data_IF_428222021030
#
_entry.id   IF_428222021030
#
_cell.length_a   1.000
_cell.length_b   1.000
_cell.length_c   1.000
_cell.angle_alpha   90.00
_cell.angle_beta   90.00
_cell.angle_gamma   90.00
#
_symmetry.space_group_name_H-M   'P 1'
#
loop_
_entity.id
_entity.type
_entity.pdbx_description
1 polymer ?
#
# COMPACT_ATOMS: atom_id res chain seq x y z
N UNK A 1 -4.74 7.52 -16.83
CA UNK A 1 -4.89 7.24 -15.60
C UNK A 1 -5.54 5.87 -15.99
N UNK A 2 -5.01 5.00 -14.90
CA UNK A 2 -5.45 3.41 -14.79
C UNK A 2 -6.85 3.28 -13.91
N UNK A 3 -7.60 2.68 -14.63
CA UNK A 3 -9.20 2.56 -14.13
C UNK A 3 -8.82 1.71 -13.09
N UNK A 4 -8.54 0.67 -13.03
CA UNK A 4 -8.42 -0.48 -11.76
C UNK A 4 -8.37 -0.47 -10.60
N UNK A 5 -7.97 1.24 -10.03
CA UNK A 5 -7.97 1.24 -8.66
C UNK A 5 -9.16 2.50 -8.46
N UNK A 6 -10.51 2.08 -9.33
CA UNK A 6 -11.21 3.24 -9.13
C UNK A 6 -12.43 2.72 -8.54
N UNK A 7 -12.19 3.07 -7.17
CA UNK A 7 -14.02 2.46 -6.04
C UNK A 7 -13.60 2.33 -4.76
N UNK A 8 -14.52 2.36 -3.51
CA UNK A 8 -14.54 2.51 -2.24
C UNK A 8 -14.77 1.31 -1.77
N UNK A 9 -15.14 0.11 -2.58
CA UNK A 9 -15.08 -1.30 -2.28
C UNK A 9 -13.88 -1.83 -3.15
N UNK A 10 -13.31 -2.60 -2.15
CA UNK A 10 -12.16 -3.50 -2.93
C UNK A 10 -12.84 -5.08 -2.45
N UNK A 11 -13.35 -5.89 -3.51
CA UNK A 11 -13.20 -7.42 -2.87
C UNK A 11 -11.98 -7.91 -3.61
N UNK A 12 -11.22 -8.42 -2.33
CA UNK A 12 -10.00 -9.52 -2.30
C UNK A 12 -9.96 -10.89 -1.67
N UNK A 13 -9.45 -12.09 -2.54
CA UNK A 13 -9.50 -13.45 -2.25
C UNK A 13 -8.10 -13.43 -2.22
N UNK A 14 -7.73 -13.95 -0.62
CA UNK A 14 -6.42 -14.64 -0.29
C UNK A 14 -5.68 -15.71 -0.64
N UNK A 15 -4.84 -16.40 -0.84
CA UNK A 15 -4.58 -17.82 -1.12
C UNK A 15 -3.23 -18.32 -0.82
N UNK A 16 -3.19 -18.98 0.31
CA UNK A 16 -1.77 -20.00 -0.17
C UNK A 16 -1.13 -20.29 -1.10
N UNK A 17 -0.52 -19.95 -1.63
CA UNK A 17 0.24 -20.85 -2.99
C UNK A 17 1.30 -21.48 -1.60
N UNK A 18 1.18 -23.59 -3.08
CA UNK A 18 2.22 -24.39 -2.58
C UNK A 18 3.35 -23.68 -3.50
N UNK A 19 2.85 -23.73 -4.24
CA UNK A 19 4.34 -23.84 -5.52
C UNK A 19 4.38 -22.49 -6.65
N UNK A 20 5.62 -21.45 -5.85
CA UNK A 20 5.82 -20.47 -6.87
C UNK A 20 6.28 -20.71 -8.28
N UNK A 21 6.75 -21.69 -8.77
CA UNK A 21 7.16 -21.70 -9.78
C UNK A 21 6.04 -22.33 -10.66
N UNK A 22 5.13 -23.07 -10.12
CA UNK A 22 4.43 -23.52 -11.26
C UNK A 22 3.26 -22.65 -11.25
N UNK A 23 2.35 -21.65 -9.96
CA UNK A 23 2.07 -20.42 -10.48
C UNK A 23 1.97 -19.36 -11.30
N UNK A 24 3.74 -19.17 -11.16
CA UNK A 24 4.58 -18.03 -11.70
C UNK A 24 4.38 -18.70 -13.58
N UNK A 25 4.80 -19.89 -13.81
CA UNK A 25 4.55 -20.51 -14.71
C UNK A 25 3.02 -20.19 -15.67
N UNK A 26 2.09 -20.63 -14.52
CA UNK A 26 0.40 -20.72 -15.05
C UNK A 26 0.00 -18.85 -15.72
N UNK A 27 0.82 -18.17 -14.09
CA UNK A 27 0.07 -17.03 -14.68
C UNK A 27 1.20 -15.97 -15.94
N UNK A 28 2.20 -16.80 -16.46
CA UNK A 28 2.59 -15.81 -17.41
C UNK A 28 2.16 -16.26 -19.20
N UNK A 29 1.51 -18.00 -18.64
CA UNK A 29 1.02 -18.43 -19.85
C UNK A 29 -0.06 -17.98 -20.47
N UNK A 30 -1.10 -16.98 -19.64
CA UNK A 30 -2.22 -16.04 -19.59
C UNK A 30 -2.16 -14.18 -20.38
N UNK A 31 -0.30 -14.62 -20.71
CA UNK A 31 0.07 -13.29 -21.04
C UNK A 31 -0.71 -11.53 -20.14
N UNK A 32 -0.59 -11.73 -18.93
CA UNK A 32 -1.06 -10.72 -18.16
C UNK A 32 -0.28 -8.99 -18.22
N UNK A 33 -0.66 -8.39 -18.07
CA UNK A 33 -0.07 -6.89 -18.24
C UNK A 33 0.35 -6.25 -16.72
N UNK A 34 1.69 -6.56 -16.69
CA UNK A 34 2.26 -6.05 -15.45
C UNK A 34 2.40 -4.69 -14.90
N UNK A 35 1.26 -4.67 -14.04
CA UNK A 35 1.30 -3.25 -12.98
C UNK A 35 2.73 -3.06 -12.49
N UNK A 36 3.11 -3.79 -11.24
CA UNK A 36 3.89 -3.85 -10.87
C UNK A 36 4.82 -4.93 -10.81
N UNK A 37 6.29 -4.56 -11.09
CA UNK A 37 6.87 -5.74 -11.33
C UNK A 37 8.07 -6.02 -10.14
N UNK A 38 7.88 -7.33 -9.27
CA UNK A 38 9.35 -7.58 -8.17
C UNK A 38 9.70 -6.32 -7.02
N UNK A 39 8.34 -5.31 -7.11
CA UNK A 39 8.54 -4.71 -6.37
C UNK A 39 8.75 -5.34 -4.52
N UNK A 40 9.53 -4.72 -3.74
CA UNK A 40 9.44 -4.55 -2.24
C UNK A 40 8.67 -3.75 -2.02
N UNK A 41 6.77 -4.21 -0.73
CA UNK A 41 6.49 -3.56 -0.22
C UNK A 41 7.19 -3.51 0.89
N UNK A 42 7.08 -2.19 1.89
CA UNK A 42 7.14 -1.77 3.11
C UNK A 42 5.55 -0.73 3.88
N UNK A 43 5.19 -1.31 4.21
CA UNK A 43 4.00 -1.18 5.17
C UNK A 43 4.24 -0.66 6.50
N UNK A 44 3.43 0.92 7.07
CA UNK A 44 3.90 1.49 8.35
C UNK A 44 2.05 1.16 8.70
N UNK A 45 2.10 0.71 9.72
CA UNK A 45 0.79 0.43 10.26
C UNK A 45 0.87 1.77 11.56
N UNK A 46 -0.31 2.64 11.31
CA UNK A 46 -0.99 3.36 12.30
C UNK A 46 -2.25 3.03 13.14
N UNK A 47 -2.18 3.50 14.33
CA UNK A 47 -3.24 3.48 15.27
C UNK A 47 -3.06 4.57 16.27
N UNK A 48 -4.25 4.65 17.02
CA UNK A 48 -4.05 5.75 18.10
C UNK A 48 -3.31 4.72 19.29
N UNK A 49 -3.10 5.43 20.54
CA UNK A 49 -2.55 5.04 21.60
C UNK A 49 -3.69 3.78 22.15
N UNK A 50 -4.79 4.19 22.07
CA UNK A 50 -6.04 3.00 22.48
C UNK A 50 -6.24 1.76 21.55
N UNK A 51 -5.53 2.01 20.41
CA UNK A 51 -6.12 0.99 19.30
C UNK A 51 -7.49 1.19 18.67
N UNK A 52 -8.18 2.19 18.82
CA UNK A 52 -9.28 2.21 17.97
C UNK A 52 -9.94 1.76 16.93
N UNK A 53 -8.75 2.15 15.96
CA UNK A 53 -8.96 0.98 14.42
C UNK A 53 -9.00 -0.15 14.61
N UNK A 54 -8.19 -0.48 15.36
CA UNK A 54 -7.96 -1.90 15.75
C UNK A 54 -9.41 -2.88 16.20
N UNK A 55 -9.61 -1.88 17.25
CA UNK A 55 -10.70 -2.50 18.27
C UNK A 55 -12.04 -2.89 17.69
N UNK A 56 -12.00 -1.48 15.69
CA UNK A 56 -12.95 -1.48 15.16
C UNK A 56 -12.60 -2.20 13.75
N UNK A 57 -12.04 -2.90 13.51
CA UNK A 57 -11.64 -3.65 12.94
C UNK A 57 -10.96 -2.82 11.72
N UNK A 58 -10.76 -1.95 11.68
CA UNK A 58 -9.71 -1.23 10.22
C UNK A 58 -8.58 -1.09 10.69
N UNK A 59 -7.69 -0.16 9.55
CA UNK A 59 -6.63 -0.37 9.47
C UNK A 59 -6.04 1.00 8.57
N UNK A 60 -5.11 1.82 8.83
CA UNK A 60 -4.57 2.84 8.26
C UNK A 60 -3.13 2.47 7.93
N UNK A 61 -2.27 2.58 6.91
CA UNK A 61 -1.39 1.97 6.04
C UNK A 61 -0.35 2.92 5.45
N UNK A 62 0.70 3.58 5.67
CA UNK A 62 1.59 4.28 4.84
C UNK A 62 2.03 2.84 4.09
N UNK A 63 2.25 2.92 2.84
CA UNK A 63 2.87 1.97 1.64
C UNK A 63 3.74 2.80 1.09
N UNK A 64 5.21 2.19 0.76
CA UNK A 64 6.31 2.58 -0.13
C UNK A 64 6.64 0.90 -0.72
N UNK A 65 6.65 1.34 -2.13
CA UNK A 65 6.85 0.49 -3.30
C UNK A 65 8.37 0.52 -3.99
N UNK A 66 9.14 -0.24 -3.92
CA UNK A 66 10.69 0.48 -5.00
C UNK A 66 10.93 -1.23 -5.78
N UNK A 67 11.09 -1.00 -7.02
CA UNK A 67 11.69 0.29 -7.43
C UNK A 67 10.33 1.41 -8.33
N UNK A 68 9.05 0.52 -8.03
CA UNK A 68 8.34 1.61 -9.06
C UNK A 68 8.05 3.35 -8.39
N UNK A 69 8.45 3.17 -7.38
CA UNK A 69 8.18 4.74 -6.50
C UNK A 69 6.60 4.97 -5.82
N UNK A 70 6.11 3.94 -6.26
CA UNK A 70 4.90 4.45 -5.83
C UNK A 70 4.65 4.27 -4.28
N UNK A 71 4.06 5.36 -3.74
CA UNK A 71 3.57 5.65 -2.86
C UNK A 71 1.82 5.65 -2.18
N UNK A 72 1.76 4.70 -1.02
CA UNK A 72 0.12 4.64 -0.79
C UNK A 72 -0.49 5.20 0.67
N UNK A 73 -1.07 5.82 0.37
CA UNK A 73 -1.90 5.83 1.70
C UNK A 73 -3.54 5.41 1.85
N UNK A 74 -3.17 4.28 2.62
CA UNK A 74 -4.55 3.56 2.52
C UNK A 74 -5.15 3.13 4.06
N UNK A 75 -6.35 3.38 3.87
CA UNK A 75 -7.83 2.65 5.04
C UNK A 75 -8.70 1.59 4.56
N UNK A 76 -8.52 0.79 5.67
CA UNK A 76 -9.46 -0.50 5.23
C UNK A 76 -10.17 -0.86 6.72
N UNK A 77 -11.51 -1.07 6.15
CA UNK A 77 -12.71 -1.56 7.44
C UNK A 77 -12.71 -2.86 6.82
N UNK A 78 -12.08 -4.05 7.40
CA UNK A 78 -12.98 -5.38 6.79
C UNK A 78 -13.98 -5.80 7.63
N UNK A 79 -14.87 -4.84 7.98
CA UNK A 79 -16.12 -5.54 7.97
C UNK A 79 -17.34 -5.17 6.42
N UNK A 80 -16.91 -3.82 6.55
CA UNK A 80 -17.76 -3.54 5.49
C UNK A 80 -17.40 -3.72 3.92
N UNK A 81 -16.13 -4.06 3.69
CA UNK A 81 -15.02 -4.46 3.07
C UNK A 81 -14.84 -2.93 1.97
N UNK A 82 -14.72 -2.30 2.73
CA UNK A 82 -14.12 -0.47 2.37
C UNK A 82 -12.48 -0.40 2.41
N UNK A 83 -12.22 -0.15 1.20
CA UNK A 83 -10.74 0.07 0.82
C UNK A 83 -10.65 0.94 -0.04
N UNK A 84 -10.20 1.90 0.57
CA UNK A 84 -9.64 3.73 -0.42
C UNK A 84 -8.61 3.70 0.20
N UNK A 85 -7.36 3.55 -1.31
CA UNK A 85 -6.14 3.98 -1.02
C UNK A 85 -6.07 5.60 -1.99
N UNK A 86 -5.28 6.34 -1.17
CA UNK A 86 -5.21 7.55 -1.97
C UNK A 86 -3.39 7.56 -2.39
N UNK A 87 -2.88 8.60 -3.31
CA UNK A 87 -1.83 8.88 -3.51
C UNK A 87 -1.45 10.23 -2.62
N UNK A 88 -0.94 9.73 -1.57
CA UNK A 88 -0.29 11.23 -0.64
C UNK A 88 0.09 12.19 -1.76
N UNK A 89 -0.68 13.22 -1.65
CA UNK A 89 -0.31 14.53 -2.28
C UNK A 89 1.08 15.38 -1.75
N UNK A 90 2.63 14.97 -2.14
CA UNK A 90 3.60 15.14 -1.63
C UNK A 90 3.66 17.21 -2.75
N UNK A 91 3.34 17.84 -1.74
CA UNK A 91 3.69 18.95 -2.06
C UNK A 91 5.18 18.81 -1.95
N UNK A 92 6.00 19.27 -2.96
CA UNK A 92 7.82 18.99 -2.66
C UNK A 92 8.49 20.01 -2.05
N UNK A 93 7.88 20.75 -1.51
CA UNK A 93 8.65 22.22 -0.91
C UNK A 93 8.71 21.68 0.64
N UNK A 94 8.98 20.68 0.55
CA UNK A 94 9.66 20.63 2.27
C UNK A 94 11.28 20.51 2.07
N UNK A 95 12.11 21.55 1.64
CA UNK A 95 13.68 21.41 1.74
C UNK A 95 14.16 21.06 3.02
N UNK A 96 14.39 20.10 3.11
CA UNK A 96 15.40 19.65 4.68
C UNK A 96 16.54 20.72 5.17
N UNK A 97 15.58 22.03 5.36
CA UNK A 97 17.02 22.45 6.31
C UNK A 97 17.26 22.18 7.61
N UNK A 98 17.82 21.03 7.80
CA UNK A 98 18.26 20.88 8.60
C UNK A 98 19.87 20.59 8.65
N UNK A 99 20.76 21.58 8.79
CA UNK A 99 21.18 22.45 9.32
C UNK A 99 21.42 23.31 10.22
N UNK A 100 22.21 22.50 11.41
CA UNK A 100 22.73 23.65 12.51
C UNK A 100 22.25 24.32 13.30
N UNK A 101 21.83 23.90 14.55
CA UNK A 101 21.93 24.18 15.57
C UNK A 101 22.46 23.77 16.71
N UNK A 102 23.76 23.87 17.26
CA UNK A 102 24.20 23.18 18.43
C UNK A 102 23.48 24.04 19.77
N UNK A 103 23.39 23.61 21.11
CA UNK A 103 23.17 24.62 21.41
C UNK A 103 24.53 25.15 22.42
N UNK A 104 24.99 26.37 22.78
CA UNK A 104 26.20 26.80 23.35
C UNK A 104 26.11 26.44 24.70
#
# INVERSE_FOLDING_TARGET
MTTHFLGKYEIELKFKIKDISEFRGTLLSLHPEAFVFENNEYDIYYDDPLASLHKRNMSMVLRSMSPSGIKLWIVKDSEERRCEAALPELDMDMDMDMENKEPR
#
